data_IF_557391722399
#
_entry.id   IF_557391722399
#
_cell.length_a   1.000
_cell.length_b   1.000
_cell.length_c   1.000
_cell.angle_alpha   90.00
_cell.angle_beta   90.00
_cell.angle_gamma   90.00
#
_symmetry.space_group_name_H-M   'P 1'
#
loop_
_entity.id
_entity.type
_entity.pdbx_description
1 polymer ?
#
# COMPACT_ATOMS: atom_id res chain seq x y z
N UNK A 1 -5.65 -6.48 -7.22
CA UNK A 1 -4.57 -5.88 -7.99
C UNK A 1 -3.15 -6.68 -8.99
N UNK A 2 -2.81 -6.44 -10.36
CA UNK A 2 -1.99 -7.36 -11.07
C UNK A 2 -2.07 -7.78 -12.24
N UNK A 3 -3.77 -7.69 -12.42
CA UNK A 3 -3.96 -8.35 -13.93
C UNK A 3 -3.85 -7.47 -14.77
N UNK A 4 -3.05 -7.96 -15.83
CA UNK A 4 -3.14 -7.29 -17.29
C UNK A 4 -3.79 -6.78 -18.03
N UNK A 5 -4.36 -5.33 -17.64
CA UNK A 5 -6.01 -4.92 -18.38
C UNK A 5 -5.05 -4.72 -19.74
N UNK A 6 -5.58 -5.33 -21.12
CA UNK A 6 -5.04 -4.77 -22.41
C UNK A 6 -5.77 -3.55 -22.81
N UNK A 7 -6.53 -3.11 -22.62
CA UNK A 7 -6.81 -1.75 -22.51
C UNK A 7 -6.66 -0.22 -21.99
N UNK A 8 -5.41 -0.42 -21.36
CA UNK A 8 -5.09 0.31 -20.44
C UNK A 8 -3.29 0.91 -21.08
N UNK A 9 -2.53 -0.72 -21.35
CA UNK A 9 -1.54 -0.95 -22.04
C UNK A 9 -1.64 -0.70 -23.53
N UNK A 10 -2.86 -1.14 -24.38
CA UNK A 10 -2.34 -0.63 -25.24
C UNK A 10 -3.36 0.00 -26.15
N UNK A 11 -2.98 1.39 -27.00
CA UNK A 11 -4.33 1.96 -27.07
C UNK A 11 -4.78 1.61 -28.14
N UNK A 12 -4.98 0.82 -29.17
CA UNK A 12 -5.77 0.07 -29.89
C UNK A 12 -6.83 -0.51 -28.71
N UNK A 13 -6.73 -0.99 -28.04
CA UNK A 13 -7.84 -1.63 -27.55
C UNK A 13 -8.82 -1.13 -26.46
N UNK A 14 -8.51 0.72 -26.54
CA UNK A 14 -8.56 1.36 -25.28
C UNK A 14 -10.33 1.58 -25.09
N UNK A 15 -11.12 1.13 -25.84
CA UNK A 15 -12.13 1.33 -25.90
C UNK A 15 -13.53 -0.20 -26.03
N UNK A 16 -12.39 -1.31 -25.57
CA UNK A 16 -12.98 -2.43 -26.10
C UNK A 16 -12.80 -2.97 -24.26
N UNK A 17 -13.65 -3.51 -23.65
CA UNK A 17 -13.61 -4.10 -22.34
C UNK A 17 -13.64 -5.49 -22.42
N UNK A 18 -12.91 -5.60 -23.42
CA UNK A 18 -12.47 -7.20 -23.66
C UNK A 18 -12.45 -8.59 -22.70
N UNK A 19 -12.37 -7.93 -21.25
CA UNK A 19 -11.32 -8.53 -19.90
C UNK A 19 -12.78 -8.48 -19.14
N UNK A 20 -14.01 -7.94 -19.45
CA UNK A 20 -14.82 -7.38 -18.29
C UNK A 20 -14.09 -6.84 -17.37
N UNK A 21 -13.57 -6.51 -17.35
CA UNK A 21 -12.72 -5.39 -16.10
C UNK A 21 -13.26 -4.04 -15.53
N UNK A 22 -13.88 -3.42 -16.66
CA UNK A 22 -14.42 -2.34 -15.96
C UNK A 22 -16.06 -2.38 -15.22
N UNK A 23 -16.64 -3.98 -15.79
CA UNK A 23 -18.24 -3.96 -15.05
C UNK A 23 -17.53 -4.48 -13.53
N UNK A 24 -16.64 -5.42 -13.75
CA UNK A 24 -16.26 -6.22 -12.61
C UNK A 24 -15.64 -4.83 -11.44
N UNK A 25 -14.35 -4.11 -11.50
CA UNK A 25 -14.67 -2.74 -11.22
C UNK A 25 -15.49 -2.19 -10.65
N UNK A 26 -16.74 -1.63 -11.76
CA UNK A 26 -17.99 -0.89 -11.18
C UNK A 26 -18.43 -1.65 -9.85
N UNK A 27 -18.77 -3.09 -10.01
CA UNK A 27 -19.36 -4.01 -9.05
C UNK A 27 -18.79 -3.52 -7.70
N UNK A 28 -17.60 -4.05 -7.94
CA UNK A 28 -16.45 -3.97 -6.63
C UNK A 28 -16.79 -2.63 -5.67
N UNK A 29 -16.61 -1.37 -6.60
CA UNK A 29 -16.37 -0.25 -6.52
C UNK A 29 -18.09 0.33 -5.84
N UNK A 30 -19.20 -0.09 -6.23
CA UNK A 30 -20.38 -0.31 -5.69
C UNK A 30 -20.49 -0.90 -4.27
N UNK A 31 -19.98 -2.45 -4.47
CA UNK A 31 -19.98 -2.75 -2.79
C UNK A 31 -19.39 -2.25 -2.03
N UNK A 32 -18.37 -1.56 -2.24
CA UNK A 32 -17.32 -1.42 -1.46
C UNK A 32 -17.89 0.47 -0.44
N UNK A 33 -18.38 1.10 -1.53
CA UNK A 33 -19.04 2.23 -1.42
C UNK A 33 -20.50 2.12 -0.51
N UNK A 34 -21.20 0.75 -0.54
CA UNK A 34 -22.31 0.49 0.19
C UNK A 34 -21.93 0.39 1.60
N UNK A 35 -20.62 -0.23 1.80
CA UNK A 35 -20.12 -0.97 3.07
C UNK A 35 -20.01 0.33 4.00
N UNK A 36 -18.90 1.44 3.29
CA UNK A 36 -18.30 2.59 3.72
C UNK A 36 -19.17 3.39 4.18
N UNK A 37 -20.03 3.56 3.05
CA UNK A 37 -21.60 4.49 3.65
C UNK A 37 -22.21 3.99 4.91
N UNK A 38 -22.51 2.63 4.88
CA UNK A 38 -22.98 2.00 6.31
C UNK A 38 -22.28 2.18 7.51
N UNK A 39 -20.89 1.86 7.34
CA UNK A 39 -19.96 2.24 8.29
C UNK A 39 -19.98 3.61 9.25
N UNK A 40 -20.11 4.79 8.02
CA UNK A 40 -20.40 5.73 8.46
C UNK A 40 -21.77 6.21 8.71
N UNK A 41 -22.61 6.00 8.72
CA UNK A 41 -24.11 5.84 9.25
C UNK A 41 -24.17 5.21 10.48
N UNK A 42 -23.55 4.35 10.71
CA UNK A 42 -23.44 4.03 12.15
C UNK A 42 -22.38 4.53 12.90
N UNK A 43 -21.41 4.84 12.87
CA UNK A 43 -20.78 5.95 13.43
C UNK A 43 -21.34 7.24 13.26
N UNK A 44 -22.08 7.63 12.64
CA UNK A 44 -22.81 9.08 12.75
C UNK A 44 -24.13 9.07 14.33
N UNK A 45 -24.81 7.85 14.19
CA UNK A 45 -25.64 7.04 14.90
C UNK A 45 -25.42 6.66 16.39
N UNK A 46 -23.98 6.09 16.69
CA UNK A 46 -23.38 5.89 17.71
C UNK A 46 -23.04 6.97 18.87
N UNK A 47 -23.25 8.04 18.31
CA UNK A 47 -22.36 9.05 19.28
C UNK A 47 -20.91 8.85 19.90
N UNK A 48 -20.21 8.37 19.04
CA UNK A 48 -19.26 7.40 20.09
C UNK A 48 -18.32 8.52 20.37
N UNK A 49 -17.31 8.67 21.94
CA UNK A 49 -16.99 8.95 22.32
C UNK A 49 -15.10 8.88 21.90
N UNK A 50 -15.32 7.93 21.03
CA UNK A 50 -13.61 7.21 20.61
C UNK A 50 -13.45 7.37 19.83
N UNK A 51 -12.35 8.19 19.87
CA UNK A 51 -11.52 9.24 18.67
C UNK A 51 -11.22 8.02 17.29
N UNK A 52 -11.67 7.64 16.53
CA UNK A 52 -11.12 7.22 15.16
C UNK A 52 -11.10 7.86 13.97
N UNK A 53 -10.30 7.56 13.13
CA UNK A 53 -9.86 8.16 12.01
C UNK A 53 -10.96 8.40 10.96
N UNK A 54 -12.11 8.00 11.28
CA UNK A 54 -13.55 8.67 10.57
C UNK A 54 -14.19 9.73 11.09
N UNK A 55 -13.95 9.91 12.51
CA UNK A 55 -14.44 10.74 13.58
C UNK A 55 -13.82 11.98 13.04
N UNK A 56 -12.39 11.68 12.92
CA UNK A 56 -11.35 12.77 12.62
C UNK A 56 -11.52 13.53 11.05
N UNK A 57 -12.01 12.92 10.46
CA UNK A 57 -12.47 13.07 9.01
C UNK A 57 -13.57 13.79 8.96
N UNK A 58 -14.34 13.49 9.42
CA UNK A 58 -15.72 14.43 9.96
C UNK A 58 -15.53 15.51 10.43
N UNK A 59 -15.08 15.59 11.64
CA UNK A 59 -14.68 17.07 12.38
C UNK A 59 -13.72 18.17 11.61
N UNK A 60 -13.20 17.43 10.87
CA UNK A 60 -12.14 18.18 10.05
C UNK A 60 -13.57 18.57 8.53
N UNK A 61 -14.34 18.06 7.99
CA UNK A 61 -14.78 18.32 6.83
C UNK A 61 -16.17 19.46 7.04
N UNK A 62 -16.03 18.94 8.92
CA UNK A 62 -17.48 20.17 9.11
C UNK A 62 -16.46 21.47 10.01
N UNK A 63 -15.55 21.49 9.75
CA UNK A 63 -14.83 22.65 10.28
C UNK A 63 -14.43 23.25 8.88
N UNK A 64 -15.47 24.96 8.50
CA UNK A 64 -15.55 25.66 7.69
C UNK A 64 -14.51 26.50 7.40
N UNK A 65 -13.67 26.56 8.22
CA UNK A 65 -12.45 27.72 8.24
C UNK A 65 -11.14 27.04 7.56
N UNK A 66 -11.10 25.63 7.36
CA UNK A 66 -10.57 25.34 6.75
C UNK A 66 -10.31 25.46 4.61
N UNK A 67 -8.87 25.71 4.42
CA UNK A 67 -9.15 26.38 2.66
C UNK A 67 -9.72 24.75 1.80
N UNK A 68 -9.49 23.63 2.38
CA UNK A 68 -9.48 22.03 2.08
C UNK A 68 -11.21 21.84 2.30
N UNK A 69 -11.77 21.85 1.56
CA UNK A 69 -13.42 21.59 1.63
C UNK A 69 -13.37 19.83 1.40
N UNK A 70 -13.18 19.59 2.48
CA UNK A 70 -13.35 17.58 2.32
C UNK A 70 -14.98 17.22 2.11
N UNK A 71 -15.22 16.93 1.05
CA UNK A 71 -16.82 15.73 0.84
C UNK A 71 -16.90 14.68 1.17
N UNK A 72 -18.04 14.10 1.58
CA UNK A 72 -18.41 12.91 2.23
C UNK A 72 -17.88 11.83 0.65
N UNK A 73 -17.29 12.53 -0.73
CA UNK A 73 -17.01 11.50 -1.58
C UNK A 73 -15.51 11.08 -0.97
N UNK A 74 -14.76 12.25 -1.05
CA UNK A 74 -13.20 12.63 -0.54
C UNK A 74 -12.94 11.57 0.68
N UNK A 75 -13.80 11.68 1.72
CA UNK A 75 -13.82 10.60 3.35
C UNK A 75 -14.13 9.30 2.65
N UNK A 76 -14.98 8.86 1.84
CA UNK A 76 -15.21 7.81 1.60
C UNK A 76 -13.87 6.76 0.14
N UNK A 77 -13.64 7.58 -0.03
CA UNK A 77 -12.41 7.24 -1.18
C UNK A 77 -10.82 7.21 -0.49
N UNK A 78 -10.97 8.28 0.49
CA UNK A 78 -9.80 8.21 1.34
C UNK A 78 -9.35 6.75 2.33
N UNK A 79 -10.65 6.72 2.90
CA UNK A 79 -10.78 5.26 3.86
C UNK A 79 -10.26 4.71 2.87
N UNK A 80 -11.15 4.11 1.71
CA UNK A 80 -11.14 2.79 0.97
C UNK A 80 -9.38 2.76 0.22
N UNK A 81 -8.72 3.57 0.13
CA UNK A 81 -7.10 4.39 0.25
C UNK A 81 -6.51 3.08 1.37
N UNK A 82 -6.79 3.73 2.48
CA UNK A 82 -6.31 3.32 3.24
C UNK A 82 -6.68 1.66 3.84
N UNK A 83 -7.51 1.20 3.77
CA UNK A 83 -7.90 -0.18 3.33
C UNK A 83 -7.21 -1.70 2.53
N UNK A 84 -7.31 -0.55 1.32
CA UNK A 84 -6.69 -1.30 0.44
C UNK A 84 -5.20 -1.37 0.25
N UNK A 85 -4.61 -0.17 1.22
CA UNK A 85 -3.14 -0.48 0.84
C UNK A 85 -2.75 -0.91 2.22
N UNK A 86 -3.37 -1.30 3.13
CA UNK A 86 -2.98 -2.01 4.89
C UNK A 86 -3.12 -3.53 4.31
N UNK A 87 -4.71 -4.01 3.75
CA UNK A 87 -4.67 -5.21 3.57
C UNK A 87 -3.61 -5.74 2.71
N UNK A 88 -3.98 -5.90 1.68
CA UNK A 88 -3.48 -6.48 0.69
C UNK A 88 -1.84 -6.38 0.32
N UNK A 89 -1.07 -5.37 0.89
CA UNK A 89 0.25 -5.32 1.25
C UNK A 89 0.80 -6.15 2.22
N UNK A 90 0.32 -5.94 3.37
CA UNK A 90 0.78 -7.17 4.70
C UNK A 90 0.11 -8.59 4.21
N UNK A 91 -0.96 -9.32 3.81
CA UNK A 91 -0.75 -10.19 3.36
C UNK A 91 0.14 -10.66 2.49
N UNK A 92 0.44 -10.10 1.26
CA UNK A 92 1.29 -10.47 0.47
C UNK A 92 2.93 -10.58 1.01
N UNK A 93 3.48 -9.77 2.03
CA UNK A 93 4.41 -9.76 2.85
C UNK A 93 4.36 -10.60 3.70
N UNK A 94 3.48 -10.94 4.17
CA UNK A 94 3.41 -12.23 5.42
C UNK A 94 3.50 -13.96 4.70
N UNK A 95 2.58 -13.64 3.48
CA UNK A 95 2.48 -14.60 2.23
C UNK A 95 3.97 -15.20 2.01
N UNK A 96 4.78 -14.07 1.26
CA UNK A 96 6.71 -13.97 0.55
C UNK A 96 7.26 -14.56 2.07
N UNK A 97 7.06 -13.55 3.09
CA UNK A 97 7.87 -14.31 4.28
C UNK A 97 7.65 -15.71 4.68
N UNK A 98 7.02 -15.65 5.19
CA UNK A 98 6.82 -17.36 5.20
C UNK A 98 7.16 -18.39 4.33
N UNK A 99 6.89 -17.87 2.91
CA UNK A 99 7.24 -19.08 2.21
C UNK A 99 8.71 -18.63 1.98
N UNK A 100 9.60 -18.03 2.34
CA UNK A 100 11.05 -17.63 2.43
C UNK A 100 11.57 -18.60 3.61
N UNK A 101 11.12 -18.22 4.71
CA UNK A 101 10.95 -18.92 5.73
C UNK A 101 10.80 -20.96 5.80
N UNK A 102 10.05 -21.07 5.54
CA UNK A 102 9.78 -22.84 4.97
C UNK A 102 11.08 -23.35 4.26
N UNK A 103 11.43 -22.60 2.78
CA UNK A 103 12.35 -22.58 2.08
C UNK A 103 14.10 -22.63 3.10
N UNK A 104 13.95 -22.12 3.71
CA UNK A 104 15.61 -21.90 4.73
C UNK A 104 15.13 -22.11 6.16
N UNK A 105 15.04 -23.75 6.56
CA UNK A 105 14.66 -23.78 7.77
C UNK A 105 15.99 -23.52 8.79
N UNK A 106 16.95 -23.00 7.89
CA UNK A 106 18.46 -22.79 9.57
C UNK A 106 17.57 -21.41 9.52
N UNK A 107 17.46 -20.66 8.89
CA UNK A 107 17.34 -18.97 8.85
C UNK A 107 16.33 -19.08 10.10
N UNK A 108 14.49 -20.21 9.97
CA UNK A 108 13.37 -19.93 10.63
C UNK A 108 14.13 -20.67 12.19
N UNK A 109 15.19 -21.44 11.79
CA UNK A 109 15.39 -22.07 13.32
C UNK A 109 16.26 -20.36 14.09
N UNK A 110 17.09 -20.01 13.79
CA UNK A 110 17.45 -19.01 14.32
C UNK A 110 16.67 -17.44 14.78
N UNK A 111 15.12 -17.32 14.21
CA UNK A 111 14.27 -16.95 14.27
C UNK A 111 13.64 -16.69 15.48
N UNK A 112 13.22 -18.24 16.05
CA UNK A 112 12.95 -19.04 16.80
C UNK A 112 13.51 -18.60 17.88
N UNK A 113 14.72 -19.19 17.82
CA UNK A 113 15.81 -18.80 18.79
C UNK A 113 15.93 -17.49 19.55
N UNK A 114 15.71 -16.43 18.66
CA UNK A 114 15.86 -15.40 18.99
C UNK A 114 14.60 -15.18 19.87
N UNK A 115 13.59 -15.18 19.04
CA UNK A 115 11.84 -14.98 20.00
C UNK A 115 11.89 -15.78 21.35
N UNK A 116 12.45 -16.77 21.38
CA UNK A 116 12.55 -17.92 22.50
C UNK A 116 13.70 -16.83 24.04
N UNK A 117 14.74 -16.50 23.10
CA UNK A 117 15.54 -15.77 23.91
C UNK A 117 14.92 -14.14 24.82
N UNK A 118 14.19 -13.67 23.96
CA UNK A 118 14.16 -12.20 24.12
C UNK A 118 12.77 -11.97 25.12
N UNK A 119 11.57 -13.02 24.59
CA UNK A 119 10.27 -13.03 25.04
C UNK A 119 9.90 -14.38 25.85
N UNK A 120 10.72 -15.21 25.75
CA UNK A 120 10.06 -16.42 26.47
C UNK A 120 8.82 -17.56 25.59
N UNK A 121 8.77 -18.57 26.91
CA UNK A 121 8.02 -19.52 25.82
C UNK A 121 6.33 -19.10 26.90
N UNK A 122 6.28 -18.50 27.77
CA UNK A 122 5.23 -18.10 28.78
C UNK A 122 4.16 -17.03 28.65
N UNK A 123 4.29 -16.56 27.15
CA UNK A 123 3.41 -15.41 26.70
C UNK A 123 3.75 -15.14 24.81
N UNK A 124 3.07 -14.52 25.01
CA UNK A 124 2.92 -14.01 23.23
C UNK A 124 4.24 -12.52 22.98
N UNK A 125 4.49 -12.88 22.19
CA UNK A 125 4.92 -11.17 21.86
C UNK A 125 4.11 -10.46 21.47
N UNK A 126 4.69 -8.90 22.05
CA UNK A 126 3.83 -7.92 21.97
C UNK A 126 4.93 -6.68 21.37
N UNK A 127 4.22 -5.79 20.62
CA UNK A 127 4.70 -4.90 19.97
C UNK A 127 5.94 -3.94 20.57
N UNK A 128 6.09 -4.09 21.80
CA UNK A 128 7.77 -3.61 22.64
C UNK A 128 8.81 -4.19 22.34
N UNK A 129 8.05 -5.65 22.22
CA UNK A 129 9.33 -6.82 22.15
C UNK A 129 10.07 -6.52 20.64
N UNK A 130 9.26 -6.10 19.58
CA UNK A 130 9.62 -5.70 18.15
C UNK A 130 11.05 -4.84 18.24
N UNK A 131 11.42 -4.39 19.04
CA UNK A 131 12.74 -3.47 19.12
C UNK A 131 13.90 -4.63 19.63
N UNK A 132 13.58 -5.38 20.47
CA UNK A 132 14.38 -6.36 20.56
C UNK A 132 14.70 -7.60 19.93
N UNK A 133 14.19 -7.53 18.38
CA UNK A 133 14.21 -8.57 17.55
C UNK A 133 14.99 -7.84 16.45
N UNK A 134 16.63 -7.90 16.94
CA UNK A 134 17.00 -7.71 15.11
C UNK A 134 17.17 -8.70 14.42
N UNK A 135 17.06 -10.10 14.53
CA UNK A 135 17.08 -10.68 13.22
C UNK A 135 15.97 -11.12 12.70
N UNK A 136 14.74 -11.07 13.53
CA UNK A 136 13.29 -11.30 13.01
C UNK A 136 12.87 -9.88 11.86
N UNK A 137 13.24 -8.48 12.59
CA UNK A 137 13.57 -7.34 11.11
C UNK A 137 14.56 -7.54 10.52
N UNK A 138 15.50 -8.25 10.17
CA UNK A 138 16.53 -8.40 8.98
C UNK A 138 15.98 -9.58 8.30
N UNK A 139 15.08 -10.16 8.90
CA UNK A 139 13.90 -11.16 7.85
C UNK A 139 13.25 -10.27 7.21
N UNK A 140 12.49 -9.44 7.72
CA UNK A 140 11.18 -9.00 7.17
C UNK A 140 11.82 -7.90 6.12
N UNK A 141 12.50 -7.18 6.53
CA UNK A 141 13.51 -6.41 5.59
C UNK A 141 14.50 -6.91 4.41
N UNK A 142 14.58 -8.08 3.97
CA UNK A 142 14.99 -9.13 3.56
C UNK A 142 13.70 -9.27 2.49
N UNK A 143 12.65 -9.84 3.22
CA UNK A 143 11.89 -10.05 2.46
C UNK A 143 11.39 -9.04 1.35
N UNK A 144 11.41 -7.52 1.93
CA UNK A 144 10.45 -6.82 1.19
C UNK A 144 11.89 -6.52 0.01
N UNK A 145 13.10 -6.28 0.13
CA UNK A 145 14.21 -6.40 -0.72
C UNK A 145 13.81 -7.32 -1.59
N UNK A 146 13.58 -8.49 -1.80
CA UNK A 146 13.54 -10.01 -2.69
C UNK A 146 12.11 -9.69 -3.42
N UNK A 147 10.86 -9.03 -2.68
CA UNK A 147 9.35 -9.74 -2.86
C UNK A 147 8.73 -8.42 -2.70
N UNK A 148 9.13 -7.22 -3.09
CA UNK A 148 8.40 -5.52 -3.15
C UNK A 148 6.51 -6.39 -3.39
N UNK A 149 5.98 -5.49 -2.69
CA UNK A 149 4.63 -5.76 -3.20
C UNK A 149 4.14 -4.72 -4.79
N UNK A 150 4.39 -3.27 -4.10
CA UNK A 150 4.62 -2.87 -5.15
C UNK A 150 5.75 -2.49 -6.13
N UNK A 151 6.16 -3.34 -7.10
CA UNK A 151 7.59 -3.17 -7.52
C UNK A 151 7.57 -1.83 -8.64
N UNK A 152 6.79 -1.35 -9.18
CA UNK A 152 6.56 -0.57 -10.23
C UNK A 152 5.56 0.49 -9.48
N UNK A 153 6.15 1.96 -9.14
CA UNK A 153 5.15 3.19 -9.13
C UNK A 153 4.98 4.05 -10.20
N UNK A 154 4.65 4.48 -11.11
CA UNK A 154 4.89 5.21 -12.28
C UNK A 154 5.07 6.64 -11.68
N UNK A 155 5.63 7.49 -11.54
CA UNK A 155 5.85 8.95 -11.25
C UNK A 155 5.85 9.82 -12.70
N UNK A 156 4.88 10.99 -12.36
CA UNK A 156 4.78 11.61 -14.33
C UNK A 156 5.32 13.38 -13.43
N UNK A 157 6.37 14.19 -14.20
CA UNK A 157 7.06 14.85 -14.05
C UNK A 157 5.64 16.35 -14.30
N UNK A 158 5.60 16.93 -13.14
CA UNK A 158 5.03 18.63 -13.04
C UNK A 158 5.67 19.23 -13.35
N UNK A 159 6.80 19.36 -13.65
CA UNK A 159 7.64 20.52 -14.25
C UNK A 159 9.16 19.78 -15.20
N UNK A 160 9.64 20.78 -16.07
CA UNK A 160 10.58 20.55 -16.86
C UNK A 160 11.91 20.56 -16.00
N UNK A 161 12.42 19.32 -16.17
CA UNK A 161 13.32 19.00 -15.11
C UNK A 161 14.91 17.91 -16.00
N UNK A 162 15.99 18.57 -16.13
CA UNK A 162 17.02 17.42 -15.85
C UNK A 162 17.10 16.74 -14.61
N UNK A 163 17.14 15.34 -15.09
CA UNK A 163 17.86 14.25 -13.89
C UNK A 163 18.91 13.27 -14.68
N UNK A 164 19.86 13.21 -13.93
CA UNK A 164 20.69 12.58 -14.44
C UNK A 164 21.18 12.65 -15.35
N UNK A 165 21.51 14.00 -16.58
CA UNK A 165 21.56 14.06 -17.97
C UNK A 165 20.44 13.79 -19.00
N UNK A 166 19.43 13.32 -18.59
CA UNK A 166 17.89 13.08 -19.27
C UNK A 166 17.19 14.33 -19.00
N UNK A 167 16.36 14.73 -20.07
CA UNK A 167 15.52 15.42 -19.98
C UNK A 167 14.00 15.33 -19.96
N UNK A 168 13.96 15.76 -18.51
CA UNK A 168 11.94 14.97 -18.14
C UNK A 168 11.25 16.36 -18.17
N UNK A 169 10.48 15.88 -19.88
CA UNK A 169 9.71 17.12 -19.82
C UNK A 169 8.67 16.91 -19.55
N UNK A 170 7.50 18.30 -19.20
CA UNK A 170 6.37 18.07 -18.06
C UNK A 170 5.60 16.57 -19.06
N UNK A 171 4.48 16.27 -18.15
CA UNK A 171 4.16 15.09 -17.87
C UNK A 171 4.70 13.67 -18.67
N UNK A 172 5.54 14.08 -18.66
CA UNK A 172 6.46 12.13 -19.03
C UNK A 172 6.51 11.28 -17.85
N UNK A 173 6.01 10.33 -18.02
CA UNK A 173 6.08 9.18 -17.45
C UNK A 173 7.25 8.45 -16.91
N UNK A 174 7.57 8.16 -15.47
CA UNK A 174 8.85 7.80 -15.25
C UNK A 174 8.38 6.34 -14.39
N UNK A 175 9.33 5.03 -14.38
CA UNK A 175 9.53 4.08 -13.60
C UNK A 175 10.55 4.52 -12.54
N UNK A 176 10.77 4.02 -11.67
CA UNK A 176 11.89 4.56 -10.59
C UNK A 176 12.88 3.44 -11.33
N UNK A 177 12.80 1.86 -11.76
CA UNK A 177 13.91 1.16 -12.36
C UNK A 177 14.26 1.43 -13.41
N UNK A 178 13.97 2.67 -14.03
CA UNK A 178 14.69 3.48 -14.92
C UNK A 178 15.64 4.76 -14.54
N UNK A 179 14.87 5.02 -13.29
CA UNK A 179 15.83 6.03 -12.92
C UNK A 179 17.36 5.39 -12.14
N UNK A 180 17.36 4.32 -11.28
CA UNK A 180 18.10 3.59 -10.84
C UNK A 180 19.27 2.84 -11.72
N UNK A 181 19.01 2.72 -13.16
CA UNK A 181 19.59 2.45 -14.14
C UNK A 181 20.88 3.61 -14.39
N UNK A 182 19.71 4.61 -14.51
CA UNK A 182 20.54 5.86 -15.77
C UNK A 182 21.50 6.56 -14.33
N UNK A 183 20.94 6.34 -12.75
CA UNK A 183 22.08 7.12 -11.87
C UNK A 183 23.08 6.33 -11.64
N UNK A 184 23.05 4.58 -11.79
CA UNK A 184 24.36 3.70 -12.19
C UNK A 184 24.85 3.62 -12.97
N UNK A 185 24.41 4.36 -14.46
CA UNK A 185 25.14 4.31 -15.58
C UNK A 185 25.68 5.61 -16.14
N UNK A 186 25.45 6.62 -14.77
CA UNK A 186 26.62 7.97 -14.63
C UNK A 186 27.70 8.12 -13.85
N UNK A 187 27.61 6.62 -12.86
CA UNK A 187 29.23 6.70 -12.43
C UNK A 187 30.23 6.04 -12.58
N UNK A 188 30.15 5.41 -13.92
CA UNK A 188 31.47 5.27 -14.76
C UNK A 188 31.65 5.73 -16.03
#
# INVERSE_FOLDING_TARGET
MGSFNLSDNIWLFKNLDLQWFGKRVKDIHRRFDALIEKIIKEHEEAQSQEKDLLSILLHIAEDETMDINLTRENIKAFILNIFVAGTDNSAIIAEWGLSELINHPNIMRKAVAEIDNVVGKDRLIQESDVQNLPYLRAIIKETLRLHPPVPLIPRKSTEDRTLAGLDLLYCKWISWSKCVNLFLSSSY
#
